data_IF_577901249241
#
_entry.id   IF_577901249241
#
_cell.length_a   1.000
_cell.length_b   1.000
_cell.length_c   1.000
_cell.angle_alpha   90.00
_cell.angle_beta   90.00
_cell.angle_gamma   90.00
#
_symmetry.space_group_name_H-M   'P 1'
#
loop_
_entity.id
_entity.type
_entity.pdbx_description
1 polymer ?
#
# COMPACT_ATOMS: atom_id res chain seq x y z
N UNK A 1 18.99 -0.69 10.54
CA UNK A 1 18.14 0.14 10.82
C UNK A 1 18.50 1.13 11.71
N UNK A 2 18.59 1.50 13.01
CA UNK A 2 18.83 2.87 13.58
C UNK A 2 19.40 4.20 13.06
N UNK A 3 21.20 3.47 12.53
CA UNK A 3 21.89 4.48 12.34
C UNK A 3 21.25 6.03 11.10
N UNK A 4 20.05 5.31 10.29
CA UNK A 4 19.70 6.30 9.10
C UNK A 4 18.72 7.20 9.51
N UNK A 5 18.08 7.27 10.78
CA UNK A 5 16.87 7.64 11.28
C UNK A 5 17.29 8.86 12.05
N UNK A 6 18.42 8.72 12.96
CA UNK A 6 19.41 9.40 13.39
C UNK A 6 19.30 11.13 12.61
N UNK A 7 19.28 10.81 12.10
CA UNK A 7 19.99 12.66 11.10
C UNK A 7 18.40 12.52 10.08
N UNK A 8 17.18 12.13 10.21
CA UNK A 8 15.83 12.47 9.03
C UNK A 8 15.40 13.32 10.28
N UNK A 9 14.89 14.50 9.36
CA UNK A 9 13.61 15.33 9.75
C UNK A 9 12.82 14.66 9.82
N UNK A 10 12.10 14.90 11.18
CA UNK A 10 10.45 14.39 11.18
C UNK A 10 9.43 15.28 10.46
N UNK A 11 8.40 14.65 10.01
CA UNK A 11 7.29 15.56 9.59
C UNK A 11 6.01 14.63 10.12
N UNK A 12 4.93 15.46 10.64
CA UNK A 12 4.27 15.26 10.82
C UNK A 12 3.01 14.55 9.55
N UNK A 13 2.49 13.64 10.27
CA UNK A 13 1.34 12.90 9.22
C UNK A 13 -0.30 13.24 9.92
N UNK A 14 -1.11 14.33 9.93
CA UNK A 14 -2.74 13.69 10.08
C UNK A 14 -3.69 12.85 9.37
N UNK A 15 -4.27 12.10 10.74
CA UNK A 15 -5.13 11.31 9.69
C UNK A 15 -6.06 11.14 10.33
N UNK A 16 -7.39 11.01 9.56
CA UNK A 16 -8.49 10.93 9.98
C UNK A 16 -9.37 12.29 9.59
N UNK A 17 -10.82 12.39 9.04
CA UNK A 17 -11.47 13.49 8.82
C UNK A 17 -12.11 14.46 10.23
N UNK A 18 -13.05 12.97 11.00
CA UNK A 18 -13.55 13.67 12.39
C UNK A 18 -12.46 14.08 13.31
N UNK A 19 -11.59 13.05 13.63
CA UNK A 19 -10.95 12.94 14.91
C UNK A 19 -9.59 12.63 14.25
N UNK A 20 -9.05 13.33 13.63
CA UNK A 20 -7.73 14.04 13.26
C UNK A 20 -6.90 13.61 14.80
N UNK A 21 -5.70 12.62 14.02
CA UNK A 21 -4.44 12.05 14.99
C UNK A 21 -3.30 12.44 14.25
N UNK A 22 -2.20 13.13 14.92
CA UNK A 22 -0.60 13.13 14.70
C UNK A 22 0.04 11.82 14.64
N UNK A 23 1.05 11.72 13.88
CA UNK A 23 1.72 10.80 13.42
C UNK A 23 3.04 11.66 13.40
N UNK A 24 4.32 11.20 13.96
CA UNK A 24 5.45 11.76 13.75
C UNK A 24 6.33 10.55 13.38
N UNK A 25 6.80 11.41 11.75
CA UNK A 25 7.25 9.98 11.54
C UNK A 25 8.61 10.39 11.04
N UNK A 26 9.82 9.66 10.71
CA UNK A 26 11.10 10.15 10.00
C UNK A 26 10.64 10.40 8.61
N UNK A 27 10.89 11.47 7.98
CA UNK A 27 10.95 11.76 6.32
C UNK A 27 11.80 10.73 5.31
N UNK A 28 12.86 10.68 6.19
CA UNK A 28 13.61 9.17 4.80
C UNK A 28 12.99 7.49 5.42
N UNK A 29 12.57 7.10 6.70
CA UNK A 29 12.01 6.38 6.98
C UNK A 29 10.85 6.43 5.95
N UNK A 30 10.14 7.33 6.24
CA UNK A 30 8.61 7.27 5.57
C UNK A 30 8.56 6.79 3.91
N UNK A 31 9.95 8.02 3.13
CA UNK A 31 10.02 7.71 2.02
C UNK A 31 10.43 6.48 1.20
N UNK A 32 11.31 5.72 2.16
CA UNK A 32 12.01 4.47 2.16
C UNK A 32 10.89 3.62 1.89
N UNK A 33 9.66 3.30 2.23
CA UNK A 33 8.92 2.25 2.75
C UNK A 33 8.12 2.76 1.64
N UNK A 34 7.24 4.52 1.47
CA UNK A 34 6.27 4.92 0.90
C UNK A 34 6.80 5.01 -0.67
N UNK A 35 6.18 4.95 -2.03
CA UNK A 35 6.24 5.03 -2.99
C UNK A 35 5.52 6.79 -3.30
N UNK A 36 4.48 6.60 -2.32
CA UNK A 36 3.39 7.42 -2.27
C UNK A 36 4.64 9.12 -1.75
N UNK A 37 5.07 9.09 -0.53
CA UNK A 37 5.64 9.90 -0.13
C UNK A 37 6.88 10.29 -0.47
N UNK A 38 7.46 9.08 -0.94
CA UNK A 38 8.71 9.18 -1.51
C UNK A 38 8.60 10.21 -2.81
N UNK A 39 7.79 10.47 -3.52
CA UNK A 39 7.25 11.06 -4.77
C UNK A 39 7.09 12.38 -4.02
N UNK A 40 5.79 12.54 -3.05
CA UNK A 40 5.62 13.50 -2.78
C UNK A 40 6.73 14.60 -2.11
N UNK A 41 8.07 13.72 -1.43
CA UNK A 41 9.03 14.72 -0.89
C UNK A 41 9.94 15.36 -2.04
N UNK A 42 10.00 14.28 -3.48
CA UNK A 42 10.77 14.96 -4.36
C UNK A 42 10.14 15.93 -4.94
N UNK A 43 8.95 16.20 -5.16
CA UNK A 43 8.17 17.74 -5.44
C UNK A 43 8.05 18.55 -4.68
N UNK A 44 8.68 18.49 -3.63
CA UNK A 44 9.29 19.84 -2.32
C UNK A 44 10.31 20.39 -2.54
N UNK A 45 10.79 19.51 -3.51
CA UNK A 45 12.24 19.83 -3.48
C UNK A 45 12.64 20.90 -5.01
N UNK A 46 11.71 20.16 -6.11
CA UNK A 46 11.78 20.84 -6.94
C UNK A 46 11.00 22.43 -7.06
N UNK A 47 10.06 22.60 -6.40
CA UNK A 47 9.41 24.03 -6.50
C UNK A 47 10.57 25.06 -5.38
N UNK A 48 10.96 24.27 -4.26
CA UNK A 48 11.66 25.61 -3.24
C UNK A 48 12.93 25.78 -4.27
N UNK A 49 13.21 25.09 -5.12
CA UNK A 49 14.49 25.76 -6.06
C UNK A 49 14.41 26.63 -7.33
N UNK A 50 13.01 26.66 -7.28
CA UNK A 50 12.25 27.81 -9.04
C UNK A 50 12.22 29.48 -8.52
N UNK A 51 11.87 29.73 -7.02
CA UNK A 51 11.54 30.61 -6.22
C UNK A 51 13.12 31.36 -5.91
N UNK A 52 13.99 30.53 -6.10
CA UNK A 52 15.59 31.31 -5.38
C UNK A 52 16.12 31.74 -6.63
N UNK A 53 15.57 30.92 -7.89
CA UNK A 53 16.69 31.77 -9.17
C UNK A 53 16.05 32.81 -9.99
N UNK A 54 14.22 33.23 -9.75
CA UNK A 54 13.84 34.11 -10.22
C UNK A 54 14.10 35.49 -9.61
N UNK A 55 14.82 35.20 -8.37
CA UNK A 55 15.14 37.12 -7.50
C UNK A 55 16.56 37.36 -8.07
N UNK A 56 17.26 36.63 -9.12
CA UNK A 56 18.50 36.95 -9.20
C UNK A 56 18.96 37.14 -10.53
N UNK A 57 17.56 37.63 -10.99
CA UNK A 57 17.76 38.35 -12.89
C UNK A 57 17.37 40.07 -12.83
N UNK A 58 17.29 40.35 -11.54
CA UNK A 58 16.67 41.65 -11.77
C UNK A 58 17.85 42.60 -11.66
N UNK A 59 19.15 42.82 -12.65
CA UNK A 59 19.85 44.19 -13.02
C UNK A 59 20.76 43.82 -13.85
N UNK A 60 20.62 43.50 -15.25
CA UNK A 60 21.23 44.38 -16.28
C UNK A 60 21.01 44.81 -17.65
N UNK A 61 20.44 46.09 -17.85
CA UNK A 61 20.01 46.52 -18.24
C UNK A 61 20.74 46.75 -19.87
N UNK A 62 20.53 46.43 -20.66
CA UNK A 62 20.37 47.66 -22.27
C UNK A 62 20.54 46.49 -23.27
N UNK A 63 19.67 47.28 -24.15
CA UNK A 63 19.66 47.55 -25.60
C UNK A 63 18.91 46.08 -26.49
N UNK A 64 17.80 47.12 -27.33
CA UNK A 64 17.24 46.98 -28.58
C UNK A 64 17.34 45.86 -29.81
N UNK A 65 15.86 45.71 -30.38
CA UNK A 65 15.69 44.73 -31.33
C UNK A 65 16.96 44.85 -32.72
N UNK A 66 16.31 43.80 -33.65
CA UNK A 66 15.00 43.72 -33.87
C UNK A 66 14.59 42.31 -34.54
N UNK A 67 13.21 42.40 -34.66
CA UNK A 67 12.04 41.40 -35.61
C UNK A 67 12.51 40.33 -36.45
N UNK A 68 12.17 38.98 -36.65
CA UNK A 68 12.34 38.70 -38.00
C UNK A 68 11.09 37.36 -37.90
N UNK A 69 10.61 37.22 -39.34
CA UNK A 69 9.15 36.14 -39.22
C UNK A 69 9.17 35.46 -39.19
N UNK A 70 7.99 34.03 -39.03
CA UNK A 70 7.59 33.28 -39.90
C UNK A 70 8.25 31.82 -40.07
N UNK A 71 7.41 30.70 -39.57
CA UNK A 71 6.65 29.89 -40.44
C UNK A 71 6.62 28.15 -39.89
N UNK A 72 5.33 27.99 -39.80
CA UNK A 72 4.67 27.03 -40.64
C UNK A 72 5.21 25.63 -40.28
N UNK A 73 4.02 24.78 -39.98
CA UNK A 73 4.00 22.99 -40.24
C UNK A 73 4.83 21.98 -39.37
N UNK A 74 4.19 20.44 -39.30
CA UNK A 74 2.86 20.15 -39.69
C UNK A 74 2.65 18.62 -39.08
N UNK A 75 1.36 18.75 -39.15
CA UNK A 75 1.05 17.42 -38.82
C UNK A 75 1.64 16.59 -38.93
N UNK A 76 1.64 15.03 -37.83
CA UNK A 76 1.81 13.69 -38.19
C UNK A 76 1.03 12.61 -37.80
N UNK A 77 0.25 12.60 -38.28
CA UNK A 77 -0.57 10.96 -37.51
C UNK A 77 0.07 9.74 -37.59
N UNK A 78 -0.35 8.46 -36.71
CA UNK A 78 -0.17 7.63 -36.39
C UNK A 78 -1.61 6.61 -35.94
N UNK A 79 -2.21 6.22 -36.66
CA UNK A 79 -2.96 5.08 -36.60
C UNK A 79 -2.01 3.99 -36.66
N UNK A 80 -2.13 2.69 -35.85
CA UNK A 80 -2.46 1.83 -35.91
C UNK A 80 -3.43 0.88 -35.24
N UNK A 81 -3.80 0.27 -35.92
CA UNK A 81 -4.83 -0.79 -36.03
C UNK A 81 -4.47 -2.14 -35.59
N UNK A 82 -5.02 -2.54 -34.77
CA UNK A 82 -4.84 -4.29 -34.63
C UNK A 82 -5.94 -4.65 -34.43
N UNK A 83 -6.42 -5.26 -35.57
CA UNK A 83 -7.52 -6.19 -35.37
C UNK A 83 -7.23 -7.98 -35.36
N UNK A 84 -7.99 -8.45 -34.15
CA UNK A 84 -8.05 -10.09 -34.67
C UNK A 84 -7.74 -11.14 -33.49
N UNK A 85 -8.37 -11.38 -33.29
CA UNK A 85 -8.63 -12.93 -33.33
C UNK A 85 -9.95 -13.32 -32.59
N UNK A 86 -11.08 -13.50 -32.49
CA UNK A 86 -12.11 -14.41 -32.33
C UNK A 86 -11.85 -15.82 -32.06
N UNK A 87 -11.61 -16.24 -30.78
CA UNK A 87 -11.13 -17.95 -31.36
C UNK A 87 -12.48 -18.75 -30.29
N UNK A 88 -13.92 -18.56 -31.13
CA UNK A 88 -15.12 -19.54 -30.48
C UNK A 88 -14.10 -21.08 -30.04
N UNK A 89 -14.28 -21.59 -28.92
CA UNK A 89 -14.01 -22.69 -28.08
C UNK A 89 -15.70 -23.19 -27.53
N UNK A 90 -16.53 -24.16 -28.31
CA UNK A 90 -17.48 -24.77 -28.07
C UNK A 90 -17.36 -25.93 -26.75
N UNK A 91 -17.10 -25.69 -26.02
CA UNK A 91 -16.78 -26.84 -24.74
C UNK A 91 -18.37 -27.16 -24.25
N UNK A 92 -18.49 -28.62 -24.69
CA UNK A 92 -19.72 -29.24 -24.26
C UNK A 92 -19.63 -29.53 -22.48
N UNK A 93 -20.86 -29.80 -22.37
CA UNK A 93 -21.12 -29.98 -20.44
C UNK A 93 -20.79 -31.27 -20.16
N UNK A 94 -20.11 -32.00 -19.50
CA UNK A 94 -19.67 -32.82 -18.81
C UNK A 94 -20.62 -33.46 -17.83
N UNK A 95 -21.33 -33.83 -17.69
CA UNK A 95 -22.54 -34.41 -17.13
C UNK A 95 -21.99 -35.01 -15.72
N UNK A 96 -21.88 -34.88 -14.70
CA UNK A 96 -21.29 -35.26 -13.50
C UNK A 96 -22.36 -36.02 -12.74
N UNK A 97 -22.83 -37.32 -12.63
CA UNK A 97 -23.46 -38.07 -12.11
C UNK A 97 -23.86 -37.59 -10.20
N UNK A 98 -25.10 -37.10 -10.09
CA UNK A 98 -25.07 -37.23 -8.38
C UNK A 98 -25.13 -38.49 -7.52
N UNK A 99 -23.79 -38.33 -7.04
CA UNK A 99 -24.13 -39.47 -5.71
C UNK A 99 -24.57 -38.60 -4.14
N UNK A 100 -25.99 -38.99 -4.07
CA UNK A 100 -26.29 -38.91 -2.81
C UNK A 100 -25.60 -39.43 -1.81
N UNK A 101 -25.24 -38.67 -0.69
CA UNK A 101 -24.67 -38.84 0.93
C UNK A 101 -25.47 -38.57 1.56
N UNK A 102 -26.35 -39.51 2.32
CA UNK A 102 -26.65 -39.78 3.55
C UNK A 102 -26.07 -39.41 5.15
N UNK A 103 -26.92 -38.47 5.40
CA UNK A 103 -27.68 -38.35 6.62
C UNK A 103 -26.69 -39.02 7.95
N UNK A 104 -27.08 -37.53 8.72
CA UNK A 104 -26.28 -37.76 9.60
C UNK A 104 -27.15 -36.38 10.84
N UNK A 105 -27.84 -36.73 11.20
CA UNK A 105 -28.29 -35.91 12.03
C UNK A 105 -27.49 -35.87 13.70
N UNK A 106 -26.60 -34.83 14.14
CA UNK A 106 -26.36 -34.98 15.63
C UNK A 106 -27.20 -33.82 16.07
N UNK A 107 -28.17 -33.88 17.00
CA UNK A 107 -28.61 -33.22 17.71
C UNK A 107 -28.01 -32.79 19.08
N UNK A 108 -26.64 -32.31 19.01
CA UNK A 108 -26.05 -31.90 20.19
C UNK A 108 -26.87 -30.76 20.95
N UNK A 109 -27.59 -31.04 22.28
CA UNK A 109 -28.14 -29.89 22.90
C UNK A 109 -26.99 -29.44 23.79
N UNK A 110 -26.66 -28.50 23.77
CA UNK A 110 -25.83 -27.59 24.67
C UNK A 110 -26.65 -26.70 25.11
N UNK A 111 -26.15 -26.99 27.00
CA UNK A 111 -26.86 -26.47 28.05
C UNK A 111 -26.33 -25.48 28.17
N UNK A 112 -26.68 -24.66 28.46
CA UNK A 112 -27.02 -23.12 28.46
C UNK A 112 -26.42 -22.78 29.97
N UNK A 113 -25.24 -23.52 30.74
CA UNK A 113 -24.94 -22.63 31.91
C UNK A 113 -25.02 -21.39 31.59
N UNK A 114 -25.80 -20.72 32.38
CA UNK A 114 -26.04 -19.04 32.49
C UNK A 114 -25.23 -19.07 34.05
N UNK A 115 -23.41 -18.67 33.57
CA UNK A 115 -22.68 -18.32 35.35
C UNK A 115 -21.54 -17.75 34.74
N UNK A 116 -21.94 -16.65 34.68
CA UNK A 116 -20.36 -15.32 34.75
C UNK A 116 -21.00 -14.21 35.76
N UNK A 117 -21.10 -14.71 37.09
CA UNK A 117 -20.86 -13.75 38.25
C UNK A 117 -19.46 -13.32 37.87
N UNK A 118 -19.23 -12.53 37.53
CA UNK A 118 -17.78 -11.73 37.50
C UNK A 118 -17.34 -10.33 38.31
N UNK A 119 -17.93 -10.57 39.67
CA UNK A 119 -17.38 -9.04 40.24
C UNK A 119 -15.82 -8.71 39.84
N UNK A 120 -16.02 -7.54 39.37
CA UNK A 120 -15.35 -6.79 38.78
C UNK A 120 -14.91 -5.97 39.46
N UNK A 121 -14.19 -6.07 40.74
CA UNK A 121 -14.07 -5.14 41.89
C UNK A 121 -13.43 -3.85 41.08
N UNK A 122 -13.88 -2.89 41.35
CA UNK A 122 -12.75 -1.44 41.04
C UNK A 122 -11.95 -1.38 41.92
N UNK A 123 -11.04 -2.01 41.12
CA UNK A 123 -9.58 -1.29 41.51
C UNK A 123 -9.07 -0.35 40.35
N UNK A 124 -9.47 0.88 40.91
CA UNK A 124 -8.97 2.13 40.35
C UNK A 124 -6.99 1.83 40.34
N UNK A 125 -6.50 1.20 39.19
CA UNK A 125 -5.25 1.61 38.88
C UNK A 125 -5.39 3.28 38.10
N UNK A 126 -5.04 3.90 39.09
CA UNK A 126 -4.44 5.36 38.53
C UNK A 126 -3.49 5.32 37.77
N UNK A 127 -4.00 4.74 36.51
CA UNK A 127 -3.12 5.43 34.83
C UNK A 127 -2.90 6.39 35.36
N UNK A 128 -1.39 7.02 35.61
CA UNK A 128 -0.79 8.17 36.13
C UNK A 128 -0.99 8.82 34.67
N UNK A 129 -1.66 10.34 34.41
CA UNK A 129 -1.53 11.04 33.29
C UNK A 129 -0.72 11.11 32.94
N UNK A 130 0.38 10.33 32.08
CA UNK A 130 1.73 10.44 31.59
C UNK A 130 1.55 12.20 31.21
N UNK A 131 3.03 13.08 31.55
CA UNK A 131 2.59 14.21 30.85
C UNK A 131 2.62 13.82 29.52
N UNK A 132 1.38 14.46 29.07
CA UNK A 132 1.06 15.06 27.83
C UNK A 132 1.98 15.94 27.01
N UNK A 133 3.49 15.81 27.09
CA UNK A 133 4.10 16.71 26.71
C UNK A 133 3.56 17.39 25.41
N UNK A 134 2.39 18.62 25.70
CA UNK A 134 2.09 19.75 24.36
C UNK A 134 3.18 20.46 23.84
N UNK A 135 3.90 19.58 22.46
CA UNK A 135 4.62 20.12 22.05
C UNK A 135 4.14 21.18 20.81
N UNK A 136 4.91 22.53 21.76
CA UNK A 136 4.21 23.58 20.66
C UNK A 136 4.70 23.51 19.55
N UNK A 137 3.15 23.67 18.77
CA UNK A 137 2.67 22.90 17.15
C UNK A 137 3.73 24.29 16.39
N UNK A 138 4.35 25.46 17.04
CA UNK A 138 4.50 26.36 15.96
C UNK A 138 6.06 26.33 16.15
N UNK A 139 6.89 25.10 17.05
CA UNK A 139 8.28 24.94 17.13
C UNK A 139 8.68 24.00 16.41
N UNK A 140 7.65 22.85 15.22
CA UNK A 140 7.86 21.89 14.17
C UNK A 140 7.95 22.90 13.13
N UNK A 141 9.24 23.13 12.45
CA UNK A 141 9.01 23.69 11.33
C UNK A 141 9.18 22.42 10.41
N UNK A 142 8.10 21.59 10.43
CA UNK A 142 7.80 20.47 9.77
C UNK A 142 6.83 20.13 8.77
N UNK A 143 7.42 19.83 7.68
CA UNK A 143 6.32 19.85 7.00
C UNK A 143 5.07 18.81 7.54
N UNK A 144 3.85 19.22 7.37
CA UNK A 144 2.95 18.69 7.42
C UNK A 144 2.05 17.75 6.48
N UNK A 145 1.59 16.60 6.55
CA UNK A 145 0.96 16.05 5.40
C UNK A 145 -0.64 15.29 6.28
N UNK A 146 -1.52 15.62 5.35
CA UNK A 146 -3.26 14.83 5.79
C UNK A 146 -3.14 14.43 4.78
N UNK A 147 -4.08 12.82 5.23
CA UNK A 147 -4.58 11.74 5.12
C UNK A 147 -6.06 11.83 5.27
N UNK A 148 -6.98 12.30 5.32
CA UNK A 148 -8.48 12.61 5.72
C UNK A 148 -9.06 11.28 5.13
N UNK A 149 -9.00 10.50 4.61
CA UNK A 149 -9.82 9.57 3.97
C UNK A 149 -9.58 8.16 4.73
N UNK A 150 -8.15 8.07 5.72
CA UNK A 150 -7.99 6.94 6.23
C UNK A 150 -8.03 6.96 7.98
N UNK A 151 -8.57 6.43 8.87
CA UNK A 151 -8.92 5.99 10.21
C UNK A 151 -7.88 6.29 10.18
N UNK A 152 -7.39 6.91 11.36
CA UNK A 152 -6.13 6.89 12.54
C UNK A 152 -6.01 5.52 12.64
N UNK A 153 -6.71 4.79 13.65
CA UNK A 153 -5.96 3.52 13.89
C UNK A 153 -6.06 2.57 12.42
N UNK A 154 -6.42 2.29 11.78
CA UNK A 154 -5.89 1.77 10.24
C UNK A 154 -4.31 2.43 9.64
N UNK A 155 -3.83 3.32 9.97
CA UNK A 155 -2.66 4.10 9.98
C UNK A 155 -1.83 3.97 11.04
N UNK A 156 -2.38 3.66 12.37
CA UNK A 156 -1.43 3.52 13.56
C UNK A 156 -1.21 1.86 13.33
N UNK A 157 -1.80 1.07 12.31
CA UNK A 157 -0.44 -0.38 11.71
C UNK A 157 0.50 0.01 11.11
N UNK A 158 0.14 0.95 10.16
CA UNK A 158 1.24 0.75 9.24
C UNK A 158 1.91 1.94 9.77
N UNK A 159 2.14 2.44 10.56
CA UNK A 159 3.04 3.20 11.27
C UNK A 159 4.19 2.38 12.53
N UNK A 160 3.58 1.61 12.77
CA UNK A 160 4.08 0.37 14.12
C UNK A 160 4.94 -0.46 12.82
N UNK A 161 4.16 -0.70 11.46
CA UNK A 161 5.04 -1.83 10.48
C UNK A 161 6.30 -0.77 10.42
N UNK A 162 6.22 0.38 9.92
CA UNK A 162 7.64 1.19 9.53
C UNK A 162 8.91 0.97 10.76
N UNK A 163 8.24 1.12 12.16
CA UNK A 163 9.12 0.75 12.96
C UNK A 163 9.67 -0.41 13.15
N UNK A 164 8.69 -1.57 13.24
CA UNK A 164 8.63 -2.46 13.75
C UNK A 164 8.55 -4.06 13.27
N UNK A 165 8.33 -3.49 11.91
CA UNK A 165 7.95 -4.74 10.74
C UNK A 165 6.61 -5.25 11.09
N UNK A 166 5.83 -4.67 12.03
CA UNK A 166 5.22 -6.11 12.31
C UNK A 166 3.72 -4.76 12.54
N UNK A 167 2.37 -5.52 12.34
CA UNK A 167 1.19 -4.48 12.88
C UNK A 167 0.99 -4.55 13.93
N UNK A 168 -0.04 -3.45 14.87
CA UNK A 168 0.16 -3.43 16.15
C UNK A 168 -0.47 -5.00 16.79
N UNK A 169 -1.52 -5.32 16.64
CA UNK A 169 -2.24 -6.76 17.25
C UNK A 169 -3.15 -6.02 18.12
N UNK A 170 -2.75 -4.54 18.10
CA UNK A 170 -3.47 -4.23 19.18
C UNK A 170 -5.05 -5.05 19.79
N UNK A 171 -5.70 -6.15 20.50
CA UNK A 171 -7.11 -6.41 20.24
C UNK A 171 -8.23 -5.41 21.59
N UNK A 172 -7.14 -4.02 21.81
CA UNK A 172 -8.14 -3.41 22.25
C UNK A 172 -8.23 -2.11 21.75
N UNK A 173 -8.08 -2.08 20.40
CA UNK A 173 -8.94 -1.15 19.30
C UNK A 173 -10.17 -1.32 19.22
N UNK A 174 -10.80 -2.29 19.49
CA UNK A 174 -12.58 -2.75 19.61
C UNK A 174 -12.72 -2.83 17.77
N UNK A 175 -12.02 -2.83 17.24
CA UNK A 175 -12.43 -3.46 15.75
C UNK A 175 -11.32 -4.10 15.39
N UNK A 176 -12.12 -5.12 14.81
CA UNK A 176 -11.40 -6.63 13.96
C UNK A 176 -11.24 -6.01 12.55
N UNK A 177 -9.91 -5.18 12.69
CA UNK A 177 -8.95 -4.44 11.64
C UNK A 177 -9.32 -5.01 10.45
N UNK A 178 -9.93 -4.63 9.59
CA UNK A 178 -10.18 -5.29 8.68
C UNK A 178 -9.54 -5.34 7.38
N UNK A 179 -8.59 -6.62 7.12
CA UNK A 179 -7.30 -6.37 6.56
C UNK A 179 -7.93 -6.10 5.15
N UNK A 180 -9.01 -5.33 4.41
CA UNK A 180 -9.19 -5.25 3.17
C UNK A 180 -8.81 -3.92 3.56
N UNK A 181 -9.21 -2.78 4.64
CA UNK A 181 -8.52 -1.80 4.62
C UNK A 181 -7.20 -1.40 4.92
N UNK A 182 -6.47 -2.42 5.49
CA UNK A 182 -5.02 -2.31 5.90
C UNK A 182 -4.58 -2.62 4.37
N UNK A 183 -4.97 -3.35 3.49
CA UNK A 183 -4.65 -3.78 1.86
C UNK A 183 -4.50 -2.20 0.81
N UNK A 184 -6.06 -1.36 1.36
CA UNK A 184 -6.45 -0.44 0.92
C UNK A 184 -5.11 0.73 0.86
N UNK A 185 -5.29 0.65 2.36
CA UNK A 185 -3.68 1.60 2.61
C UNK A 185 -1.92 1.41 2.01
N UNK A 186 -2.29 -0.04 2.05
CA UNK A 186 -0.83 -0.80 1.41
C UNK A 186 -0.73 0.16 0.21
N UNK A 187 -2.07 -0.56 -1.19
CA UNK A 187 -2.04 0.11 -2.51
C UNK A 187 -1.42 1.39 -2.34
N UNK A 188 -2.49 2.45 -1.62
CA UNK A 188 -2.70 4.06 -1.78
C UNK A 188 -1.34 4.14 -1.29
N UNK A 189 -0.73 3.69 -0.55
CA UNK A 189 1.00 4.48 -0.44
C UNK A 189 1.98 3.82 -1.09
N UNK A 190 1.68 2.67 -1.73
CA UNK A 190 2.37 1.80 -2.86
C UNK A 190 3.65 1.80 -1.90
N UNK A 191 3.38 0.46 -1.06
CA UNK A 191 4.22 0.03 -0.17
C UNK A 191 3.94 -1.51 -0.13
N UNK A 192 5.01 -2.01 -1.12
CA UNK A 192 4.75 -3.40 -1.36
C UNK A 192 4.77 -4.43 -0.14
N UNK A 193 5.78 -4.20 0.75
CA UNK A 193 6.54 -5.13 1.98
C UNK A 193 5.42 -5.32 2.79
N UNK A 194 4.32 -4.09 2.79
CA UNK A 194 3.37 -3.60 4.08
C UNK A 194 2.39 -3.99 3.30
N UNK A 195 1.76 -4.45 1.76
CA UNK A 195 0.87 -5.15 1.31
C UNK A 195 1.08 -6.60 0.97
N UNK A 196 2.12 -7.24 1.41
CA UNK A 196 2.46 -8.65 1.66
C UNK A 196 2.35 -8.96 3.12
N UNK A 197 2.91 -7.95 4.04
CA UNK A 197 2.27 -8.03 5.44
C UNK A 197 0.99 -8.71 5.59
N UNK A 198 0.20 -7.91 4.99
CA UNK A 198 -1.28 -8.08 5.13
C UNK A 198 -1.81 -9.11 3.98
N UNK A 199 -1.82 -8.93 3.41
CA UNK A 199 -2.10 -10.35 2.12
C UNK A 199 -1.56 -11.59 2.98
N UNK A 200 -0.68 -11.79 3.54
CA UNK A 200 0.02 -12.78 4.75
C UNK A 200 -0.88 -12.93 5.61
N UNK A 201 -1.42 -12.06 6.62
CA UNK A 201 -2.82 -12.01 7.68
C UNK A 201 -4.12 -12.53 6.94
N UNK A 202 -4.45 -11.81 5.97
CA UNK A 202 -5.71 -12.39 5.30
C UNK A 202 -5.94 -13.91 4.56
N UNK A 203 -4.43 -13.86 4.16
CA UNK A 203 -4.31 -15.67 3.50
C UNK A 203 -4.50 -16.59 4.62
N UNK A 204 -3.61 -16.32 6.05
CA UNK A 204 -3.57 -17.16 6.90
C UNK A 204 -5.02 -17.18 7.63
N UNK A 205 -6.06 -16.25 7.54
CA UNK A 205 -6.84 -16.13 7.95
C UNK A 205 -8.24 -16.88 7.20
N UNK A 206 -8.06 -17.20 5.84
CA UNK A 206 -8.76 -17.80 4.84
C UNK A 206 -8.62 -19.49 4.84
N UNK A 207 -6.85 -19.94 5.44
CA UNK A 207 -7.04 -21.04 5.85
C UNK A 207 -7.72 -21.58 6.99
N UNK A 208 -7.74 -20.52 7.73
CA UNK A 208 -8.20 -21.61 9.16
C UNK A 208 -9.73 -21.35 8.87
N UNK A 209 -10.34 -22.91 9.12
CA UNK A 209 -11.81 -23.58 8.44
C UNK A 209 -13.27 -22.91 8.86
N UNK A 210 -12.29 -21.56 9.81
CA UNK A 210 -13.89 -20.43 10.39
C UNK A 210 -14.74 -20.03 9.62
N UNK A 211 -13.98 -20.09 8.15
CA UNK A 211 -14.85 -19.33 7.26
C UNK A 211 -15.46 -17.87 6.96
N UNK A 212 -14.89 -17.35 8.55
CA UNK A 212 -15.80 -16.01 8.68
C UNK A 212 -15.67 -14.48 7.62
N UNK A 213 -14.96 -14.98 6.69
CA UNK A 213 -14.33 -14.12 5.36
C UNK A 213 -14.90 -14.29 4.40
N UNK A 214 -15.62 -15.55 3.48
CA UNK A 214 -16.40 -15.26 2.59
C UNK A 214 -17.84 -15.32 2.99
N UNK A 215 -17.88 -14.38 3.89
CA UNK A 215 -19.27 -13.34 4.14
C UNK A 215 -19.94 -12.28 3.16
N UNK A 216 -20.94 -12.47 2.43
CA UNK A 216 -21.18 -11.20 1.52
C UNK A 216 -20.90 -10.14 1.90
N UNK A 217 -20.57 -9.26 3.50
CA UNK A 217 -20.25 -8.54 3.90
C UNK A 217 -18.79 -8.37 4.05
N UNK A 218 -18.41 -9.03 3.99
CA UNK A 218 -16.75 -9.22 3.88
C UNK A 218 -15.86 -9.13 2.47
N UNK A 219 -16.93 -9.80 1.48
CA UNK A 219 -16.65 -9.45 -0.15
C UNK A 219 -17.05 -7.76 -0.60
N UNK A 220 -17.85 -7.58 0.06
CA UNK A 220 -18.98 -6.11 -0.40
C UNK A 220 -17.40 -5.44 0.54
N UNK A 221 -17.15 -5.51 1.61
CA UNK A 221 -16.08 -4.18 1.83
C UNK A 221 -14.58 -4.30 1.24
N UNK A 222 -14.42 -5.68 1.10
CA UNK A 222 -13.65 -5.32 -0.31
C UNK A 222 -13.37 -4.81 -1.23
N UNK A 223 -14.59 -5.02 -2.14
CA UNK A 223 -14.69 -4.30 -3.13
C UNK A 223 -15.13 -2.72 -3.00
N UNK A 224 -15.62 -2.37 -1.83
CA UNK A 224 -16.22 -0.83 -1.36
C UNK A 224 -14.57 0.11 -1.22
N UNK A 225 -13.28 -1.14 -0.57
CA UNK A 225 -12.20 -0.39 -0.14
C UNK A 225 -11.19 -0.18 -1.17
N UNK A 226 -10.78 -1.45 -2.15
CA UNK A 226 -10.14 -1.35 -2.96
C UNK A 226 -10.69 -0.89 -4.40
N UNK A 227 -9.39 -1.03 -4.89
CA UNK A 227 -9.77 -0.61 -6.75
C UNK A 227 -9.33 -1.83 -7.69
N UNK A 228 -10.05 -1.53 -8.69
CA UNK A 228 -10.27 -2.25 -9.83
C UNK A 228 -9.63 -3.30 -10.21
N UNK A 229 -8.16 -3.54 -9.63
CA UNK A 229 -6.72 -4.42 -10.05
C UNK A 229 -6.28 -4.77 -8.67
N UNK A 230 -6.88 -4.59 -8.09
CA UNK A 230 -5.90 -4.92 -6.27
C UNK A 230 -5.61 -6.56 -6.47
N UNK A 231 -4.85 -6.55 -5.87
CA UNK A 231 -4.28 -8.39 -5.34
C UNK A 231 -5.36 -8.90 -4.55
N UNK A 232 -5.94 -8.05 -3.60
CA UNK A 232 -6.45 -8.72 -2.74
C UNK A 232 -8.67 -8.81 -3.42
N UNK A 233 -8.69 -8.17 -4.80
CA UNK A 233 -9.62 -8.17 -5.14
C UNK A 233 -9.39 -9.60 -6.32
N UNK A 234 -8.69 -9.84 -6.89
CA UNK A 234 -7.80 -10.85 -7.19
C UNK A 234 -8.18 -12.02 -6.26
N UNK A 235 -7.36 -12.36 -5.20
CA UNK A 235 -7.21 -13.21 -4.38
C UNK A 235 -9.13 -13.42 -3.87
N UNK A 236 -9.39 -12.61 -3.50
CA UNK A 236 -11.13 -12.84 -3.52
C UNK A 236 -11.66 -13.30 -4.50
N UNK A 237 -11.53 -13.11 -5.48
CA UNK A 237 -11.90 -13.70 -6.84
C UNK A 237 -11.92 -15.27 -7.52
N UNK A 238 -10.49 -15.77 -7.25
CA UNK A 238 -9.74 -16.56 -7.17
C UNK A 238 -10.59 -17.83 -5.67
N UNK A 239 -10.47 -17.30 -4.87
CA UNK A 239 -11.01 -18.13 -3.80
C UNK A 239 -12.92 -18.61 -3.58
N UNK A 240 -13.42 -17.19 -4.29
CA UNK A 240 -14.78 -17.34 -5.23
C UNK A 240 -15.05 -18.02 -6.03
N UNK A 241 -13.97 -18.52 -6.80
CA UNK A 241 -14.36 -19.22 -7.76
C UNK A 241 -14.01 -20.92 -7.74
N UNK A 242 -12.52 -21.03 -6.13
CA UNK A 242 -12.38 -22.15 -5.56
C UNK A 242 -13.37 -22.83 -4.96
N UNK A 243 -13.81 -21.88 -4.20
CA UNK A 243 -14.58 -22.39 -2.48
C UNK A 243 -16.22 -22.41 -3.34
N UNK A 244 -16.73 -21.84 -4.20
CA UNK A 244 -17.79 -21.60 -5.03
C UNK A 244 -18.97 -21.24 -3.75
N UNK A 245 -18.96 -20.87 -3.14
CA UNK A 245 -20.12 -20.17 -1.75
C UNK A 245 -21.32 -20.05 -3.01
N UNK A 246 -21.54 -19.27 -3.66
CA UNK A 246 -22.82 -18.77 -4.36
C UNK A 246 -23.62 -20.21 -4.97
N UNK A 247 -22.43 -21.21 -5.23
CA UNK A 247 -23.88 -22.35 -5.73
C UNK A 247 -23.69 -23.44 -4.75
N UNK A 248 -23.55 -23.17 -3.55
CA UNK A 248 -23.18 -23.93 -2.38
C UNK A 248 -24.50 -23.33 -1.35
N UNK A 249 -24.42 -21.88 -1.30
CA UNK A 249 -25.35 -21.24 -0.29
C UNK A 249 -26.90 -22.13 -0.73
N UNK A 250 -27.75 -21.70 0.67
CA UNK A 250 -28.84 -21.84 1.06
C UNK A 250 -29.85 -20.53 -0.18
N UNK A 251 -31.12 -21.33 -0.73
CA UNK A 251 -32.05 -19.91 -1.44
C UNK A 251 -31.93 -19.07 -0.71
N UNK A 252 -32.14 -18.43 0.39
CA UNK A 252 -32.19 -17.75 1.42
C UNK A 252 -30.57 -16.61 1.19
N UNK A 253 -29.61 -16.97 1.33
CA UNK A 253 -28.31 -16.47 1.04
C UNK A 253 -27.84 -16.45 -0.45
N UNK A 254 -28.51 -17.04 -1.19
CA UNK A 254 -28.30 -17.10 -2.79
C UNK A 254 -29.20 -15.58 -3.22
N UNK A 255 -30.04 -15.18 -2.68
CA UNK A 255 -30.63 -14.20 -3.11
C UNK A 255 -30.31 -12.95 -2.09
N UNK A 256 -29.00 -13.06 -1.28
CA UNK A 256 -28.35 -11.78 -1.01
C UNK A 256 -26.97 -12.28 -1.44
N UNK A 257 -26.23 -13.27 -2.19
CA UNK A 257 -25.68 -13.23 -3.35
C UNK A 257 -25.80 -12.86 -4.64
N UNK A 258 -27.09 -12.80 -4.96
CA UNK A 258 -27.60 -12.44 -6.37
C UNK A 258 -27.76 -10.66 -6.38
N UNK A 259 -28.18 -10.50 -4.85
CA UNK A 259 -28.17 -8.91 -4.51
C UNK A 259 -26.97 -8.11 -4.49
N UNK A 260 -25.71 -8.19 -3.98
CA UNK A 260 -24.26 -8.34 -3.83
C UNK A 260 -24.17 -7.95 -5.42
N UNK A 261 -24.20 -9.00 -6.36
CA UNK A 261 -23.49 -9.64 -7.33
C UNK A 261 -24.18 -8.00 -8.66
N UNK A 262 -25.51 -7.52 -8.07
CA UNK A 262 -26.33 -6.92 -8.95
C UNK A 262 -25.46 -4.76 -8.48
N UNK A 263 -25.42 -5.30 -7.00
CA UNK A 263 -24.86 -3.52 -6.45
C UNK A 263 -23.46 -3.95 -7.26
N UNK A 264 -22.77 -4.85 -6.68
CA UNK A 264 -21.26 -4.64 -7.37
C UNK A 264 -20.94 -5.53 -8.40
N UNK A 265 -21.06 -5.17 -9.74
CA UNK A 265 -21.00 -6.19 -10.99
C UNK A 265 -19.60 -6.39 -11.37
N UNK A 266 -18.38 -5.63 -10.85
CA UNK A 266 -16.94 -6.05 -10.84
C UNK A 266 -16.64 -7.38 -10.44
N UNK A 267 -17.59 -7.56 -9.08
CA UNK A 267 -16.81 -9.34 -8.39
C UNK A 267 -17.29 -10.21 -9.74
N UNK A 268 -17.97 -10.24 -10.62
CA UNK A 268 -18.42 -11.06 -11.86
C UNK A 268 -17.02 -10.97 -12.99
N UNK A 269 -17.11 -9.22 -13.02
CA UNK A 269 -16.00 -8.96 -13.92
C UNK A 269 -14.47 -10.41 -13.98
N UNK A 270 -14.43 -9.78 -12.68
CA UNK A 270 -12.90 -10.21 -11.68
C UNK A 270 -12.92 -12.20 -11.30
N UNK A 271 -14.24 -12.50 -11.08
CA UNK A 271 -14.60 -13.85 -11.34
C UNK A 271 -14.11 -14.88 -12.83
N UNK A 272 -14.58 -13.90 -13.69
CA UNK A 272 -14.55 -14.25 -15.30
C UNK A 272 -13.28 -13.97 -15.10
N UNK A 273 -12.80 -13.03 -15.09
CA UNK A 273 -10.78 -12.84 -15.39
C UNK A 273 -9.68 -13.64 -14.68
N UNK A 274 -10.20 -14.15 -13.60
CA UNK A 274 -9.63 -14.74 -12.61
C UNK A 274 -8.93 -16.24 -13.44
N UNK A 275 -7.66 -16.75 -13.90
CA UNK A 275 -7.83 -17.78 -14.68
C UNK A 275 -8.70 -18.94 -14.22
N UNK A 276 -9.44 -19.74 -15.02
CA UNK A 276 -10.07 -21.08 -14.49
C UNK A 276 -9.10 -22.10 -14.19
N UNK A 277 -8.10 -21.78 -13.45
CA UNK A 277 -7.44 -22.76 -12.40
C UNK A 277 -8.12 -24.22 -12.00
N UNK A 278 -7.76 -25.14 -12.58
CA UNK A 278 -8.40 -26.22 -11.97
C UNK A 278 -7.30 -26.35 -10.77
N UNK A 279 -8.34 -25.75 -9.68
CA UNK A 279 -7.42 -26.54 -8.25
C UNK A 279 -6.88 -27.86 -7.95
N UNK A 280 -7.66 -28.65 -8.47
CA UNK A 280 -7.07 -30.06 -8.30
C UNK A 280 -6.42 -30.34 -7.17
N UNK A 281 -7.01 -30.25 -5.88
CA UNK A 281 -6.78 -30.13 -4.56
C UNK A 281 -6.65 -29.31 -3.74
N UNK A 282 -6.02 -28.26 -4.53
CA UNK A 282 -5.22 -27.12 -4.50
C UNK A 282 -5.83 -26.13 -4.04
N UNK A 283 -5.55 -25.23 -3.07
CA UNK A 283 -6.03 -24.03 -2.62
C UNK A 283 -5.65 -22.39 -3.11
N UNK A 284 -6.06 -21.56 -3.27
CA UNK A 284 -5.43 -20.26 -3.29
C UNK A 284 -4.37 -20.00 -2.23
N UNK A 285 -4.55 -20.31 -1.24
CA UNK A 285 -3.29 -19.74 -0.20
C UNK A 285 -2.52 -21.17 0.16
N UNK A 286 -2.38 -21.67 -1.20
CA UNK A 286 -0.95 -23.04 -0.94
C UNK A 286 0.00 -22.16 -1.93
N UNK A 287 1.21 -22.52 -0.97
CA UNK A 287 2.26 -21.89 -0.97
C UNK A 287 2.71 -21.50 -2.99
N UNK A 288 2.60 -22.53 -3.68
CA UNK A 288 2.51 -22.39 -5.04
C UNK A 288 1.99 -21.26 -5.61
N UNK A 289 0.70 -20.84 -5.38
CA UNK A 289 0.04 -19.99 -5.84
C UNK A 289 0.58 -18.37 -5.71
N UNK A 290 1.28 -18.55 -4.05
CA UNK A 290 1.48 -17.02 -2.86
C UNK A 290 2.22 -16.10 -3.87
N UNK A 291 3.24 -16.44 -4.97
CA UNK A 291 3.95 -15.14 -5.50
C UNK A 291 3.04 -14.52 -6.70
N UNK A 292 1.51 -15.32 -6.84
CA UNK A 292 1.25 -14.42 -8.24
C UNK A 292 -0.12 -13.62 -7.44
N UNK A 293 -0.32 -13.81 -6.25
CA UNK A 293 -1.05 -13.14 -5.24
C UNK A 293 -0.39 -12.19 -4.40
N UNK A 294 0.96 -12.02 -4.43
CA UNK A 294 1.99 -10.88 -3.74
C UNK A 294 2.78 -9.91 -4.79
N UNK A 295 2.66 -8.85 -4.17
CA UNK A 295 3.34 -7.51 -4.48
C UNK A 295 4.79 -8.13 -5.32
N UNK A 296 5.58 -7.57 -6.09
CA UNK A 296 6.64 -7.81 -6.20
C UNK A 296 7.83 -6.59 -5.30
N UNK A 297 8.48 -7.37 -4.51
CA UNK A 297 9.30 -6.41 -3.39
C UNK A 297 10.34 -6.63 -3.91
N UNK A 298 11.04 -5.05 -4.14
CA UNK A 298 12.66 -4.81 -3.91
C UNK A 298 13.32 -5.66 -2.89
N UNK A 299 14.44 -6.36 -3.13
CA UNK A 299 15.21 -6.57 -2.05
C UNK A 299 15.90 -5.62 -0.86
N UNK A 300 15.55 -5.72 0.36
CA UNK A 300 15.19 -4.18 1.17
C UNK A 300 16.95 -3.18 1.31
N UNK A 301 17.85 -4.55 1.10
CA UNK A 301 19.33 -4.48 0.59
C UNK A 301 19.81 -3.20 -0.53
N UNK A 302 18.97 -3.18 -1.53
CA UNK A 302 19.03 -2.80 -3.04
C UNK A 302 18.02 -1.58 -2.46
N UNK A 303 17.06 -1.42 -2.30
CA UNK A 303 15.82 -0.82 -2.02
C UNK A 303 16.58 0.45 -0.67
N UNK A 304 17.54 0.22 -0.08
CA UNK A 304 17.84 0.60 1.09
C UNK A 304 19.35 1.36 0.52
N UNK A 305 20.37 0.90 -0.14
CA UNK A 305 21.54 1.02 -0.94
C UNK A 305 20.91 2.38 -2.07
N UNK A 306 19.97 2.04 -2.64
CA UNK A 306 19.59 3.25 -3.62
C UNK A 306 19.45 4.40 -2.69
N UNK A 307 18.37 4.30 -1.54
CA UNK A 307 18.32 5.44 -0.83
C UNK A 307 19.04 6.06 -0.05
N UNK A 308 20.66 5.74 0.13
CA UNK A 308 21.51 6.28 1.23
C UNK A 308 22.17 6.51 -0.07
N UNK A 309 22.49 6.35 -1.50
CA UNK A 309 22.82 7.06 -2.15
C UNK A 309 22.32 8.45 -2.89
N UNK A 310 20.79 8.34 -2.87
CA UNK A 310 20.02 9.56 -2.96
C UNK A 310 20.46 10.12 -1.84
N UNK A 311 20.08 10.01 -0.72
CA UNK A 311 20.70 10.83 0.40
C UNK A 311 21.97 11.96 0.38
N UNK A 312 22.74 10.87 -0.11
CA UNK A 312 24.31 11.18 0.16
C UNK A 312 24.34 12.00 -1.57
N UNK A 313 23.60 12.35 -2.24
CA UNK A 313 23.18 12.91 -3.50
C UNK A 313 23.07 14.26 -3.10
N UNK A 314 21.44 14.21 -2.31
CA UNK A 314 20.95 15.29 -2.05
C UNK A 314 21.92 16.40 -0.67
N UNK A 315 22.63 15.44 -0.04
CA UNK A 315 23.23 16.29 0.75
C UNK A 315 24.61 16.74 0.51
N UNK A 316 25.26 15.71 -0.29
CA UNK A 316 27.04 15.91 -1.33
C UNK A 316 26.21 17.56 -2.10
N UNK A 317 25.31 17.31 -2.76
CA UNK A 317 25.17 18.91 -3.68
C UNK A 317 24.81 20.05 -2.29
N UNK A 318 24.20 19.85 -1.66
CA UNK A 318 24.10 21.29 -0.57
C UNK A 318 25.39 21.35 0.16
N UNK A 319 26.03 20.47 0.74
CA UNK A 319 27.12 20.62 1.76
C UNK A 319 28.34 20.56 0.72
N UNK A 320 28.66 19.91 -0.18
CA UNK A 320 29.14 20.16 -1.57
C UNK A 320 29.89 21.29 -1.76
N UNK A 321 28.48 22.21 -2.13
CA UNK A 321 28.51 23.53 -2.77
C UNK A 321 29.08 24.29 -1.99
N UNK A 322 29.10 24.55 -0.52
CA UNK A 322 29.27 25.08 0.62
C UNK A 322 30.77 24.77 1.00
N UNK A 323 31.47 23.59 1.27
CA UNK A 323 32.75 23.19 1.14
C UNK A 323 33.54 23.11 0.07
N UNK A 324 33.15 22.93 -1.06
CA UNK A 324 33.90 23.44 -2.32
C UNK A 324 34.12 25.01 -2.01
N UNK A 325 33.55 25.57 -1.78
CA UNK A 325 33.74 27.31 -0.80
C UNK A 325 35.15 27.29 0.15
N UNK A 326 34.85 26.67 0.98
CA UNK A 326 35.63 26.53 1.98
C UNK A 326 36.80 25.35 1.79
N UNK A 327 37.09 24.91 0.41
CA UNK A 327 38.21 24.26 -0.33
C UNK A 327 38.72 22.86 0.47
N UNK A 328 37.72 22.40 0.96
CA UNK A 328 37.71 20.74 1.62
C UNK A 328 38.28 20.10 1.04
N UNK A 329 39.18 19.00 1.12
CA UNK A 329 39.59 18.21 0.47
C UNK A 329 38.91 16.99 -0.02
N UNK A 330 38.29 16.67 0.98
CA UNK A 330 37.74 15.16 1.20
C UNK A 330 36.28 15.09 0.45
N UNK A 331 35.91 16.41 -0.34
CA UNK A 331 34.93 16.60 -1.17
C UNK A 331 35.45 16.10 -2.79
N UNK A 332 36.44 16.67 -2.80
CA UNK A 332 37.59 16.84 -4.27
C UNK A 332 37.38 14.95 -4.46
N UNK A 333 37.67 13.91 -3.07
CA UNK A 333 38.57 12.46 -3.45
C UNK A 333 36.74 12.11 -3.50
N UNK A 334 35.83 12.19 -2.84
CA UNK A 334 34.71 11.56 -3.25
C UNK A 334 33.72 12.00 -3.95
N UNK A 335 34.09 13.21 -4.77
CA UNK A 335 33.34 13.61 -6.37
C UNK A 335 34.49 12.58 -7.45
N UNK A 336 35.76 12.59 -6.85
CA UNK A 336 36.17 11.71 -8.20
C UNK A 336 36.19 10.13 -7.92
N UNK A 337 35.62 9.71 -6.65
CA UNK A 337 35.12 8.19 -6.29
C UNK A 337 33.98 7.92 -6.97
N UNK A 338 32.69 8.67 -6.92
CA UNK A 338 31.63 8.70 -7.97
C UNK A 338 32.18 9.18 -9.04
N UNK A 339 32.74 9.80 -9.60
CA UNK A 339 32.77 9.81 -11.12
C UNK A 339 33.78 8.41 -11.51
N UNK A 340 34.60 8.20 -10.93
CA UNK A 340 35.24 6.51 -11.49
C UNK A 340 33.71 5.29 -11.56
N UNK A 341 33.09 5.54 -10.12
CA UNK A 341 32.12 4.37 -9.90
C UNK A 341 30.70 4.65 -11.37
N UNK A 342 30.93 5.93 -11.68
CA UNK A 342 29.68 6.35 -12.97
C UNK A 342 30.37 5.51 -14.06
N UNK A 343 32.14 5.97 -14.63
CA UNK A 343 32.85 5.58 -15.89
C UNK A 343 33.09 3.94 -15.37
N UNK A 344 32.87 3.44 -14.47
CA UNK A 344 33.11 1.67 -14.11
C UNK A 344 31.62 1.10 -14.45
N UNK A 345 30.31 1.85 -14.05
CA UNK A 345 29.25 1.09 -14.76
C UNK A 345 28.81 1.37 -16.36
N UNK A 346 28.99 2.60 -16.86
CA UNK A 346 29.37 2.43 -18.18
C UNK A 346 29.77 1.44 -18.86
N UNK A 347 31.13 0.90 -18.50
CA UNK A 347 31.52 -0.25 -19.36
C UNK A 347 31.05 -1.76 -19.46
N UNK A 348 30.11 -1.91 -17.80
CA UNK A 348 29.85 -3.04 -17.59
C UNK A 348 28.04 -3.42 -18.41
N UNK A 349 27.56 -2.38 -19.18
CA UNK A 349 26.58 -1.88 -19.94
C UNK A 349 26.74 -2.12 -21.80
#
# INVERSE_FOLDING_TARGET
MAKVIQNSDVVMVIVGSKYEQAFLIHKDLLALHSRYFSSLFRDFHESGTREASEDSEESDGTSDGPESEASTNSAGANENVNEGTDGNLDDEPDEFDDEAAQGGTIEDEVQDDDRTNSDYGDSGDDLGDGPNEVLDEDELDGTKFRLPQFKAYIFADFYSFLYSGKLLEAKSLGHKTSGERLAALGDFLGVPAFQNLVMEGNITEYRDEYNHWMLINSVKSVYDCTREVSLLRKLVADLLNCLNPIGKSRNDERKKWDALLIECPDIKKDMKRAPRKTWNKSRPWHQKFREGDMVKEVPWDEAWHKQILQIEERRGAKYGQKACRRGEIWIKIQREHKRKLRAAKMQVE
#
